data_IF_655008108870
#
_entry.id   IF_655008108870
#
_cell.length_a   1.000
_cell.length_b   1.000
_cell.length_c   1.000
_cell.angle_alpha   90.00
_cell.angle_beta   90.00
_cell.angle_gamma   90.00
#
_symmetry.space_group_name_H-M   'P 1'
#
loop_
_entity.id
_entity.type
_entity.pdbx_description
1 polymer ?
#
# COMPACT_ATOMS: atom_id res chain seq x y z
N UNK A 1 87.72 29.50 10.81
CA UNK A 1 87.55 27.79 10.50
C UNK A 1 86.24 27.79 11.10
N UNK A 2 85.53 26.96 10.85
CA UNK A 2 85.26 25.82 8.90
C UNK A 2 83.77 25.66 8.89
N UNK A 3 83.29 26.01 7.71
CA UNK A 3 82.93 25.19 6.55
C UNK A 3 81.22 25.00 7.05
N UNK A 4 80.59 25.36 6.39
CA UNK A 4 79.51 24.84 5.21
C UNK A 4 78.76 23.96 5.33
N UNK A 5 77.60 23.92 5.26
CA UNK A 5 76.77 23.61 4.13
C UNK A 5 76.52 22.04 4.13
N UNK A 6 75.19 21.07 4.43
CA UNK A 6 74.12 20.32 3.02
C UNK A 6 73.26 20.73 3.39
N UNK A 7 72.53 21.11 2.54
CA UNK A 7 71.65 20.41 1.16
C UNK A 7 71.10 19.32 1.80
N UNK A 8 69.81 18.86 1.43
CA UNK A 8 69.08 18.19 1.60
C UNK A 8 67.30 18.11 1.44
N UNK A 9 67.40 18.60 0.35
CA UNK A 9 65.89 18.55 -0.58
C UNK A 9 65.29 16.69 -0.12
N UNK A 10 64.28 17.02 0.85
CA UNK A 10 63.65 15.50 0.89
C UNK A 10 62.69 15.35 1.90
N UNK A 11 61.58 16.84 1.52
CA UNK A 11 59.88 16.24 1.82
C UNK A 11 59.21 15.74 0.59
N UNK A 12 59.61 14.36 0.78
CA UNK A 12 58.98 13.25 0.28
C UNK A 12 57.68 12.96 0.86
N UNK A 13 56.45 13.58 0.12
CA UNK A 13 55.34 13.02 0.06
C UNK A 13 54.99 11.39 0.76
N UNK A 14 54.60 11.19 1.86
CA UNK A 14 54.06 10.72 2.76
C UNK A 14 52.28 11.03 3.32
N UNK A 15 51.52 10.85 2.27
CA UNK A 15 50.45 11.53 2.12
C UNK A 15 49.60 10.35 1.02
N UNK A 16 49.76 9.33 2.00
CA UNK A 16 48.87 8.04 1.14
C UNK A 16 48.81 7.00 1.49
N UNK A 17 47.22 6.30 1.80
CA UNK A 17 46.97 5.55 2.56
C UNK A 17 46.58 5.21 4.23
N UNK A 18 45.27 6.38 4.10
CA UNK A 18 44.25 6.14 5.29
C UNK A 18 43.41 5.29 4.37
N UNK A 19 43.40 3.98 4.81
CA UNK A 19 42.14 3.22 3.73
C UNK A 19 40.70 4.12 4.08
N UNK A 20 40.37 4.28 2.89
CA UNK A 20 38.60 3.85 2.93
C UNK A 20 37.88 3.18 3.69
N UNK A 21 37.87 3.13 5.02
CA UNK A 21 36.62 2.26 5.54
C UNK A 21 35.45 3.37 5.11
N UNK A 22 34.91 2.44 3.69
CA UNK A 22 33.76 2.52 3.34
C UNK A 22 32.91 1.92 4.78
N UNK A 23 32.44 2.60 5.07
CA UNK A 23 31.06 2.32 6.48
C UNK A 23 29.72 2.30 5.10
N UNK A 24 30.12 1.06 5.76
CA UNK A 24 28.92 0.20 5.08
C UNK A 24 27.81 0.75 5.99
N UNK A 25 26.94 1.34 5.67
CA UNK A 25 25.72 1.23 6.38
C UNK A 25 25.11 0.46 7.23
N UNK A 26 25.40 -0.09 8.53
CA UNK A 26 24.88 -1.27 9.03
C UNK A 26 23.33 -1.63 8.48
N UNK A 27 23.33 -2.59 7.76
CA UNK A 27 21.43 -3.51 7.33
C UNK A 27 20.98 -3.21 8.78
N UNK A 28 19.80 -2.32 8.51
CA UNK A 28 18.89 -2.15 10.01
C UNK A 28 18.73 -3.43 10.52
N UNK A 29 19.37 -4.21 11.70
CA UNK A 29 18.59 -5.38 12.27
C UNK A 29 17.17 -5.62 12.12
N UNK A 30 16.86 -6.81 11.03
CA UNK A 30 15.69 -7.21 11.21
C UNK A 30 15.28 -7.06 13.04
N UNK A 31 14.31 -6.34 13.08
CA UNK A 31 13.63 -6.04 14.35
C UNK A 31 12.55 -7.89 14.93
N UNK A 32 12.33 -8.16 15.51
CA UNK A 32 12.20 -9.51 16.35
C UNK A 32 11.30 -9.11 17.43
N UNK A 33 10.21 -9.46 17.46
CA UNK A 33 8.88 -9.55 18.47
C UNK A 33 9.82 -10.32 19.54
N UNK A 34 9.23 -9.41 20.88
CA UNK A 34 9.53 -10.02 22.07
C UNK A 34 8.46 -10.73 22.79
N UNK A 35 8.29 -11.85 22.71
CA UNK A 35 6.68 -12.56 22.67
C UNK A 35 6.70 -12.61 24.70
N UNK A 36 7.67 -12.61 25.03
CA UNK A 36 7.42 -11.90 26.62
C UNK A 36 6.74 -10.96 27.07
N UNK A 37 6.33 -9.83 26.11
CA UNK A 37 5.58 -8.92 26.41
C UNK A 37 4.14 -8.62 25.87
N UNK A 38 3.92 -9.71 25.45
CA UNK A 38 2.40 -10.19 25.07
C UNK A 38 1.57 -10.64 25.71
N UNK A 39 1.65 -11.38 26.84
CA UNK A 39 0.51 -11.16 27.58
C UNK A 39 0.49 -10.14 28.21
N UNK A 40 1.22 -8.44 28.81
CA UNK A 40 1.29 -7.70 29.03
C UNK A 40 -0.02 -6.61 28.42
N UNK A 41 0.17 -6.88 27.00
CA UNK A 41 -0.16 -6.00 25.93
C UNK A 41 -1.05 -5.84 25.68
N UNK A 42 -1.62 -7.38 25.48
CA UNK A 42 -2.73 -7.98 24.79
C UNK A 42 -4.28 -7.22 24.31
N UNK A 43 -4.68 -7.04 25.82
CA UNK A 43 -5.81 -6.04 26.15
C UNK A 43 -5.68 -4.63 25.73
N UNK A 44 -4.56 -4.31 25.56
CA UNK A 44 -4.39 -3.00 24.99
C UNK A 44 -4.43 -2.72 23.91
N UNK A 45 -3.49 -3.72 23.12
CA UNK A 45 -3.60 -3.82 21.51
C UNK A 45 -5.24 -4.15 21.20
N UNK A 46 -5.78 -4.95 21.70
CA UNK A 46 -7.43 -5.19 21.36
C UNK A 46 -8.33 -4.26 21.17
N UNK A 47 -8.02 -3.54 22.25
CA UNK A 47 -8.58 -1.99 22.34
C UNK A 47 -8.06 -1.16 21.52
N UNK A 48 -6.72 -1.23 20.85
CA UNK A 48 -6.70 -0.42 19.89
C UNK A 48 -6.74 -0.90 18.09
N UNK A 49 -7.06 -2.35 17.88
CA UNK A 49 -7.95 -3.17 16.61
C UNK A 49 -9.33 -2.62 16.67
N UNK A 50 -10.31 -2.48 17.88
CA UNK A 50 -11.44 -2.07 17.49
C UNK A 50 -11.24 -0.61 17.47
N UNK A 51 -10.35 0.35 17.82
CA UNK A 51 -10.69 1.61 17.20
C UNK A 51 -10.15 1.70 15.82
N UNK A 52 -9.19 1.68 15.39
CA UNK A 52 -8.30 1.12 14.43
C UNK A 52 -9.78 0.60 12.96
N UNK A 53 -10.40 -0.66 13.26
CA UNK A 53 -11.30 -1.08 12.37
C UNK A 53 -12.78 0.15 12.45
N UNK A 54 -13.08 0.33 13.09
CA UNK A 54 -14.02 1.76 13.34
C UNK A 54 -13.83 2.84 12.60
N UNK A 55 -12.55 3.24 12.87
CA UNK A 55 -12.20 4.42 11.93
C UNK A 55 -11.78 3.80 10.41
N UNK A 56 -10.67 3.34 10.02
CA UNK A 56 -11.53 2.51 8.63
C UNK A 56 -12.31 2.81 7.87
N UNK A 57 -12.99 1.01 8.52
CA UNK A 57 -14.52 1.42 8.05
C UNK A 57 -15.52 2.36 7.77
N UNK A 58 -15.49 3.52 8.93
CA UNK A 58 -16.37 4.88 9.31
C UNK A 58 -15.24 5.86 8.02
N UNK A 59 -14.25 5.51 7.77
CA UNK A 59 -13.49 6.65 6.77
C UNK A 59 -14.01 6.12 4.95
N UNK A 60 -13.96 5.24 4.59
CA UNK A 60 -14.13 4.16 3.82
C UNK A 60 -15.55 4.45 3.09
N UNK A 61 -16.89 3.91 4.22
CA UNK A 61 -18.51 4.47 4.17
C UNK A 61 -18.63 6.30 3.59
N UNK A 62 -17.76 6.69 4.31
CA UNK A 62 -18.13 7.88 4.56
C UNK A 62 -17.06 8.54 3.00
N UNK A 63 -16.21 7.90 1.74
CA UNK A 63 -15.36 8.22 0.56
C UNK A 63 -16.67 7.61 -0.56
N UNK A 64 -17.41 6.53 -0.14
CA UNK A 64 -17.86 6.11 -0.85
C UNK A 64 -19.70 6.79 -1.12
N UNK A 65 -20.19 7.18 -0.01
CA UNK A 65 -21.48 7.40 0.31
C UNK A 65 -21.51 8.75 -0.89
N UNK A 66 -22.75 8.00 -1.35
CA UNK A 66 -24.36 7.46 -0.76
C UNK A 66 -23.89 6.03 -1.09
N UNK A 67 -22.89 5.48 -1.98
CA UNK A 67 -23.20 3.42 -2.03
C UNK A 67 -22.96 2.91 -1.01
N UNK A 68 -23.29 1.84 -0.61
CA UNK A 68 -23.12 0.67 0.50
C UNK A 68 -21.95 0.64 0.19
N UNK A 69 -21.24 0.23 1.67
CA UNK A 69 -20.10 -0.28 1.66
C UNK A 69 -19.82 -1.55 1.31
N UNK A 70 -19.26 -2.56 0.64
CA UNK A 70 -19.06 -3.43 0.11
C UNK A 70 -18.59 -4.37 1.37
N UNK A 71 -19.11 -5.87 1.26
CA UNK A 71 -18.15 -6.74 2.35
C UNK A 71 -16.81 -7.45 2.15
N UNK A 72 -16.69 -7.41 1.16
CA UNK A 72 -14.99 -7.35 0.36
C UNK A 72 -14.06 -6.22 1.29
N UNK A 73 -14.86 -5.09 0.96
CA UNK A 73 -13.91 -4.21 2.18
C UNK A 73 -13.96 -4.44 2.99
N UNK A 74 -15.06 -4.50 3.99
CA UNK A 74 -14.50 -4.60 5.51
C UNK A 74 -13.97 -6.15 5.85
N UNK A 75 -13.94 -7.00 4.88
CA UNK A 75 -13.07 -8.01 5.00
C UNK A 75 -11.61 -7.77 4.83
N UNK A 76 -11.51 -7.00 3.65
CA UNK A 76 -9.84 -6.17 3.29
C UNK A 76 -9.22 -5.50 4.34
N UNK A 77 -10.04 -4.59 4.74
CA UNK A 77 -10.03 -4.17 6.63
C UNK A 77 -9.11 -5.01 7.86
N UNK A 78 -10.20 -5.89 7.45
CA UNK A 78 -9.89 -6.89 8.86
C UNK A 78 -8.92 -7.80 8.66
N UNK A 79 -8.49 -8.08 7.69
CA UNK A 79 -7.43 -9.43 7.17
C UNK A 79 -6.04 -8.25 7.17
N UNK A 80 -6.15 -7.32 6.70
CA UNK A 80 -4.92 -6.42 6.77
C UNK A 80 -4.45 -5.39 8.07
N UNK A 81 -5.49 -5.02 8.86
CA UNK A 81 -5.46 -4.45 10.18
C UNK A 81 -3.55 -4.62 11.04
N UNK A 82 -3.51 -5.56 10.67
CA UNK A 82 -2.25 -6.19 11.53
C UNK A 82 -1.33 -6.33 10.36
N UNK A 83 -1.29 -6.05 9.09
CA UNK A 83 -0.15 -6.31 8.14
C UNK A 83 0.62 -4.90 8.13
N UNK A 84 1.37 -4.34 8.31
CA UNK A 84 2.75 -3.78 8.29
C UNK A 84 2.62 -3.10 7.13
N UNK A 85 2.89 -4.40 6.17
CA UNK A 85 2.67 -3.94 4.54
C UNK A 85 1.48 -3.47 3.85
N UNK A 86 0.73 -3.27 4.37
CA UNK A 86 -0.55 -2.50 3.83
C UNK A 86 -0.87 -1.26 4.47
N UNK A 87 -1.44 -0.39 4.19
CA UNK A 87 -2.35 0.82 4.85
C UNK A 87 -2.74 0.63 5.96
N UNK A 88 -3.83 -0.32 6.23
CA UNK A 88 -4.36 -0.69 7.36
C UNK A 88 -3.75 -0.75 8.01
N UNK A 89 -2.44 -1.47 8.16
CA UNK A 89 -1.54 -1.53 9.51
C UNK A 89 -0.53 -0.29 9.76
N UNK A 90 -0.68 0.44 8.83
CA UNK A 90 0.62 2.20 9.18
C UNK A 90 -0.12 2.38 10.68
N UNK A 91 -1.40 2.61 11.29
CA UNK A 91 -1.35 2.62 12.69
C UNK A 91 -0.59 2.01 13.74
N UNK A 92 0.07 1.25 13.41
CA UNK A 92 0.82 0.26 14.02
C UNK A 92 2.38 0.67 14.29
N UNK A 93 2.89 1.68 13.52
CA UNK A 93 3.81 2.89 13.35
C UNK A 93 3.80 3.67 14.36
N UNK A 94 2.49 3.98 14.93
CA UNK A 94 2.28 5.25 15.54
C UNK A 94 2.35 5.08 16.86
N UNK A 95 2.56 3.72 17.38
CA UNK A 95 2.42 2.88 19.15
C UNK A 95 3.86 2.83 19.40
N UNK A 96 3.39 3.28 21.04
CA UNK A 96 4.91 2.55 21.65
C UNK A 96 4.32 2.47 23.03
N UNK A 97 5.13 1.07 23.39
CA UNK A 97 5.39 0.84 24.70
C UNK A 97 5.71 1.48 25.50
N UNK A 98 4.84 1.92 26.36
CA UNK A 98 5.54 2.64 27.83
C UNK A 98 5.34 2.06 28.66
N UNK A 99 6.30 2.33 29.29
CA UNK A 99 6.46 1.31 30.54
C UNK A 99 6.32 2.45 31.78
N UNK A 100 4.98 2.25 32.43
CA UNK A 100 3.80 3.12 33.54
C UNK A 100 3.92 2.05 35.14
N UNK A 101 5.03 2.08 35.59
CA UNK A 101 5.44 1.61 37.11
C UNK A 101 5.45 -0.01 36.59
N UNK A 102 4.48 -0.85 37.39
CA UNK A 102 4.50 -2.29 37.15
C UNK A 102 3.58 -2.56 36.00
N UNK A 103 3.26 -1.80 34.76
CA UNK A 103 2.61 -1.90 33.81
C UNK A 103 3.00 -1.62 32.79
N UNK A 104 2.68 -2.24 31.76
CA UNK A 104 3.03 -1.28 29.84
C UNK A 104 2.30 -1.01 29.96
N UNK A 105 2.02 0.03 29.09
CA UNK A 105 0.83 1.07 28.46
C UNK A 105 1.32 1.26 26.90
N UNK A 106 0.16 1.12 25.70
CA UNK A 106 0.17 1.70 24.57
C UNK A 106 0.19 2.92 24.50
N UNK A 107 1.25 3.51 23.84
CA UNK A 107 0.95 5.28 23.72
C UNK A 107 0.73 5.17 22.28
N UNK A 108 -0.46 6.30 21.92
CA UNK A 108 -0.13 6.49 20.35
C UNK A 108 0.41 7.95 20.43
N UNK A 109 1.11 7.84 19.65
CA UNK A 109 1.87 8.85 19.20
C UNK A 109 2.14 9.74 17.89
N UNK A 110 2.23 11.15 17.94
CA UNK A 110 1.59 12.22 16.63
C UNK A 110 2.27 11.76 15.13
N UNK A 111 3.64 11.19 15.54
CA UNK A 111 4.42 10.87 14.22
C UNK A 111 4.80 9.32 14.15
N UNK A 112 4.50 8.82 12.76
CA UNK A 112 5.05 7.49 12.36
C UNK A 112 6.27 7.64 13.07
N UNK A 113 6.81 5.94 13.47
CA UNK A 113 8.18 5.86 14.18
C UNK A 113 8.76 4.59 13.24
N UNK A 114 9.74 4.47 13.35
CA UNK A 114 11.19 3.64 12.90
C UNK A 114 10.46 2.34 13.62
N UNK A 115 10.21 1.19 12.56
CA UNK A 115 9.36 -0.21 13.28
C UNK A 115 10.43 -1.10 13.84
N UNK A 116 10.61 -0.91 15.27
CA UNK A 116 11.53 -1.69 16.19
C UNK A 116 10.72 -2.81 16.59
N UNK A 117 12.00 -3.67 17.50
CA UNK A 117 11.48 -4.55 18.15
C UNK A 117 9.83 -4.62 18.94
N UNK A 118 9.33 -3.46 19.66
CA UNK A 118 8.30 -3.23 20.19
C UNK A 118 6.98 -2.91 19.36
N UNK A 119 6.91 -2.45 18.14
CA UNK A 119 6.40 -2.39 16.80
C UNK A 119 6.20 -3.82 16.13
N UNK A 120 7.25 -4.61 15.93
CA UNK A 120 6.74 -5.87 15.99
C UNK A 120 6.40 -7.15 17.32
N UNK A 121 6.74 -6.75 18.31
CA UNK A 121 5.66 -7.20 19.34
C UNK A 121 4.41 -6.57 19.16
N UNK A 122 3.95 -5.64 18.62
CA UNK A 122 2.79 -5.17 18.75
C UNK A 122 1.85 -5.65 17.34
N UNK A 123 2.71 -6.02 16.39
CA UNK A 123 2.10 -6.62 14.99
C UNK A 123 2.05 -8.21 15.08
N UNK A 124 3.14 -8.84 15.88
CA UNK A 124 2.85 -10.00 16.73
C UNK A 124 1.91 -10.32 17.33
N UNK A 125 1.33 -9.35 18.34
CA UNK A 125 0.00 -9.67 19.22
C UNK A 125 -1.40 -9.16 18.81
N UNK A 126 -1.40 -8.16 17.52
CA UNK A 126 -2.15 -7.88 16.87
C UNK A 126 -2.97 -9.34 16.16
N UNK A 127 -2.08 -9.96 15.18
CA UNK A 127 -2.22 -11.11 14.78
C UNK A 127 -2.54 -12.31 15.45
N UNK A 128 -2.40 -12.49 16.71
CA UNK A 128 -2.75 -13.31 18.01
C UNK A 128 -3.79 -12.71 18.71
N UNK A 129 -4.55 -11.85 18.37
CA UNK A 129 -5.92 -11.23 19.15
C UNK A 129 -7.15 -11.15 17.93
N UNK A 130 -6.95 -10.80 16.26
CA UNK A 130 -7.80 -10.72 15.26
C UNK A 130 -7.52 -11.97 14.21
N UNK A 131 -6.22 -12.47 14.18
CA UNK A 131 -5.96 -13.42 13.01
C UNK A 131 -6.63 -14.12 12.64
N UNK A 132 -7.07 -15.15 13.57
CA UNK A 132 -8.17 -16.49 13.82
C UNK A 132 -9.43 -15.49 13.67
N UNK A 133 -9.94 -14.92 13.53
CA UNK A 133 -11.47 -14.08 13.94
C UNK A 133 -11.41 -12.98 12.85
N UNK A 134 -10.90 -12.41 12.00
CA UNK A 134 -10.88 -11.35 10.51
C UNK A 134 -12.11 -11.19 10.35
N UNK A 135 -12.02 -12.54 9.59
CA UNK A 135 -13.69 -13.00 8.65
C UNK A 135 -14.60 -13.35 10.13
N UNK A 136 -14.98 -13.34 11.28
CA UNK A 136 -16.05 -13.15 12.37
C UNK A 136 -15.99 -11.81 12.76
N UNK A 137 -15.24 -11.04 12.30
CA UNK A 137 -15.01 -9.73 12.77
C UNK A 137 -15.93 -8.95 11.49
N UNK A 138 -15.18 -9.35 10.59
CA UNK A 138 -16.07 -8.20 9.46
C UNK A 138 -17.49 -8.77 9.15
N UNK A 139 -17.47 -9.64 9.47
CA UNK A 139 -19.29 -10.36 9.27
C UNK A 139 -20.18 -9.58 10.48
N UNK A 140 -19.34 -9.63 11.46
CA UNK A 140 -20.50 -9.00 12.72
C UNK A 140 -20.19 -7.54 12.18
N UNK A 141 -18.94 -6.43 11.63
CA UNK A 141 -19.15 -5.44 10.94
C UNK A 141 -19.67 -4.95 9.90
N UNK A 142 -20.12 -5.65 8.94
CA UNK A 142 -21.18 -5.87 7.56
C UNK A 142 -22.75 -5.51 8.02
N UNK A 143 -22.92 -6.86 9.06
CA UNK A 143 -24.18 -6.98 8.94
C UNK A 143 -24.88 -6.12 10.73
N UNK A 144 -24.32 -5.93 11.51
CA UNK A 144 -24.70 -5.38 12.40
C UNK A 144 -24.45 -3.70 13.06
N UNK A 145 -23.35 -3.39 11.70
CA UNK A 145 -22.70 -2.20 11.85
C UNK A 145 -22.70 -1.35 13.72
N UNK A 146 -21.95 -2.56 14.49
CA UNK A 146 -22.23 -2.24 15.45
C UNK A 146 -21.57 -0.75 16.01
N UNK A 147 -21.68 -0.40 17.36
CA UNK A 147 -21.08 0.38 18.35
C UNK A 147 -19.90 0.10 18.41
N UNK A 148 -18.65 0.98 18.91
CA UNK A 148 -16.67 0.67 19.00
C UNK A 148 -17.25 -0.40 20.13
N UNK A 149 -18.12 -0.19 21.23
CA UNK A 149 -17.99 -0.49 22.15
C UNK A 149 -18.45 -2.27 22.25
N UNK A 150 -19.98 -2.15 21.23
CA UNK A 150 -19.86 -3.42 21.14
C UNK A 150 -19.07 -4.38 20.62
N UNK A 151 -18.41 -3.49 19.74
CA UNK A 151 -17.16 -4.45 18.71
C UNK A 151 -16.03 -4.67 19.92
N UNK A 152 -15.32 -4.09 20.51
CA UNK A 152 -14.82 -4.36 21.62
C UNK A 152 -15.25 -5.29 22.42
N UNK A 153 -16.48 -5.43 22.66
CA UNK A 153 -17.13 -6.77 23.92
C UNK A 153 -16.61 -7.77 23.18
N UNK A 154 -17.61 -7.79 21.41
CA UNK A 154 -17.36 -8.74 20.84
C UNK A 154 -15.85 -9.44 20.44
N UNK A 155 -14.96 -8.90 19.92
CA UNK A 155 -13.29 -9.33 19.74
C UNK A 155 -12.59 -9.37 21.05
N UNK A 156 -12.57 -8.67 21.70
CA UNK A 156 -11.95 -8.45 23.04
C UNK A 156 -12.24 -9.47 23.91
N UNK A 157 -13.58 -9.78 24.67
CA UNK A 157 -14.13 -10.51 25.60
C UNK A 157 -14.28 -11.75 25.16
N UNK A 158 -15.28 -12.12 24.32
CA UNK A 158 -15.82 -13.43 23.54
C UNK A 158 -15.08 -14.09 22.58
N UNK A 159 -14.52 -13.31 21.25
CA UNK A 159 -13.39 -14.07 20.64
C UNK A 159 -12.04 -14.39 21.49
N UNK A 160 -11.60 -13.09 21.20
CA UNK A 160 -9.88 -13.48 21.18
C UNK A 160 -9.83 -13.41 22.76
N UNK A 161 -10.81 -12.90 23.58
CA UNK A 161 -10.92 -13.36 25.30
C UNK A 161 -9.08 -12.37 25.96
N UNK A 162 -8.66 -11.29 25.01
CA UNK A 162 -7.57 -10.89 24.94
C UNK A 162 -7.80 -9.90 26.45
N UNK A 163 -8.79 -9.23 27.05
CA UNK A 163 -9.06 -8.88 28.40
C UNK A 163 -10.28 -8.94 29.06
N UNK A 164 -9.92 -10.80 29.03
CA UNK A 164 -10.61 -11.24 29.95
C UNK A 164 -10.29 -11.50 31.60
N UNK A 165 -8.73 -11.33 31.29
CA UNK A 165 -7.69 -11.85 32.26
C UNK A 165 -7.14 -10.31 32.41
N UNK A 166 -6.65 -9.98 33.71
CA UNK A 166 -6.17 -8.14 33.81
C UNK A 166 -4.62 -8.34 33.68
N UNK A 167 -3.75 -7.53 32.58
CA UNK A 167 -2.62 -7.65 32.67
C UNK A 167 -1.69 -8.26 33.84
N UNK A 168 -1.04 -9.06 33.79
CA UNK A 168 0.11 -9.47 35.26
C UNK A 168 1.07 -8.29 35.23
N UNK A 169 1.26 -8.17 36.38
CA UNK A 169 2.36 -7.03 36.84
C UNK A 169 3.69 -7.28 35.49
N UNK A 170 4.63 -6.62 35.70
CA UNK A 170 5.65 -6.15 34.82
C UNK A 170 6.45 -7.32 35.59
N UNK A 171 7.33 -7.64 35.51
CA UNK A 171 8.95 -7.97 36.22
C UNK A 171 9.88 -7.13 36.16
N UNK A 172 10.39 -6.47 37.23
CA UNK A 172 11.66 -5.67 37.72
C UNK A 172 12.58 -5.80 36.98
N UNK A 173 12.99 -7.10 36.51
CA UNK A 173 14.36 -7.07 35.84
C UNK A 173 13.83 -7.35 34.34
N UNK A 174 13.06 -7.08 33.83
CA UNK A 174 13.22 -6.62 32.32
C UNK A 174 13.95 -5.69 32.43
N UNK A 175 14.16 -6.30 30.90
CA UNK A 175 15.14 -4.91 30.05
C UNK A 175 14.33 -4.21 29.33
N UNK A 176 14.10 -2.27 29.48
CA UNK A 176 13.35 -1.76 28.76
C UNK A 176 13.41 -1.63 27.34
N UNK A 177 12.65 -2.05 26.51
CA UNK A 177 12.36 -1.54 25.47
C UNK A 177 13.19 -0.68 25.02
N UNK A 178 13.67 -0.08 23.15
CA UNK A 178 13.90 0.71 22.60
C UNK A 178 13.48 1.97 22.78
N UNK A 179 13.61 2.82 22.68
CA UNK A 179 13.01 4.31 22.60
C UNK A 179 12.14 4.67 21.18
N UNK A 180 10.99 4.74 21.36
CA UNK A 180 10.46 5.64 20.04
C UNK A 180 11.08 6.23 19.13
N UNK A 181 11.67 6.24 17.85
CA UNK A 181 12.18 7.20 17.05
C UNK A 181 11.31 7.09 16.31
N UNK A 182 10.85 8.98 16.29
CA UNK A 182 10.38 9.15 15.43
C UNK A 182 10.59 9.43 14.15
N UNK A 183 9.89 9.34 12.97
CA UNK A 183 10.41 9.51 11.48
C UNK A 183 9.96 10.88 11.18
N UNK A 184 11.04 11.72 10.38
CA UNK A 184 10.74 12.45 9.71
C UNK A 184 8.87 12.30 8.82
N UNK A 185 8.33 13.35 8.35
CA UNK A 185 7.32 13.04 7.60
C UNK A 185 7.78 12.25 6.04
N UNK A 186 8.90 13.40 5.55
CA UNK A 186 9.15 12.87 4.53
C UNK A 186 9.58 11.60 4.20
N UNK A 187 10.27 11.00 4.94
CA UNK A 187 10.39 9.30 5.39
C UNK A 187 9.53 8.69 5.47
N UNK A 188 8.04 8.94 6.46
CA UNK A 188 7.71 8.48 6.37
C UNK A 188 6.44 7.83 5.15
N UNK A 189 6.60 8.93 4.55
CA UNK A 189 5.57 9.14 3.07
C UNK A 189 6.30 8.22 1.98
N UNK A 190 7.49 8.85 1.57
CA UNK A 190 8.68 7.49 1.07
C UNK A 190 8.46 6.11 1.45
N UNK A 191 8.40 5.54 2.86
CA UNK A 191 8.49 4.12 2.85
C UNK A 191 6.85 3.89 2.55
N UNK A 192 6.22 4.61 2.71
CA UNK A 192 4.31 4.54 2.54
C UNK A 192 4.51 4.22 0.85
N UNK A 193 5.01 4.62 0.02
CA UNK A 193 5.10 4.74 -1.16
C UNK A 193 5.85 3.36 -1.43
N UNK A 194 7.34 2.78 -1.10
CA UNK A 194 7.90 2.00 -1.25
C UNK A 194 6.94 0.58 -0.44
N UNK A 195 6.37 0.73 0.46
CA UNK A 195 5.67 -0.23 0.96
C UNK A 195 4.02 -0.57 0.10
N UNK A 196 3.46 0.50 -0.46
CA UNK A 196 2.73 -0.40 -1.24
C UNK A 196 2.88 -0.44 -2.78
N UNK A 197 4.11 -0.23 -3.38
CA UNK A 197 5.04 -1.12 -4.34
C UNK A 197 5.01 -2.39 -3.77
N UNK A 198 5.96 -2.95 -3.16
CA UNK A 198 5.92 -4.03 -2.15
C UNK A 198 4.64 -5.06 -2.29
N UNK A 199 3.59 -5.08 -2.22
CA UNK A 199 2.83 -5.91 -2.33
C UNK A 199 1.53 -6.20 -3.34
N UNK A 200 2.12 -5.84 -4.99
CA UNK A 200 1.72 -5.46 -6.11
C UNK A 200 2.00 -7.07 -6.67
N UNK A 201 1.31 -7.92 -7.03
CA UNK A 201 1.81 -9.11 -7.69
C UNK A 201 2.52 -8.70 -8.85
N UNK A 202 3.61 -9.16 -9.16
CA UNK A 202 4.63 -9.57 -10.16
C UNK A 202 5.98 -8.78 -9.83
N UNK A 203 5.97 -7.55 -8.68
CA UNK A 203 6.92 -6.85 -8.21
C UNK A 203 8.11 -7.60 -8.02
N UNK A 204 7.56 -9.20 -7.50
CA UNK A 204 8.65 -10.06 -6.52
C UNK A 204 10.20 -9.87 -6.99
N UNK A 205 10.03 -9.79 -8.31
CA UNK A 205 11.43 -9.75 -9.10
C UNK A 205 12.25 -8.54 -9.68
N UNK A 206 11.71 -7.09 -8.96
CA UNK A 206 12.38 -6.12 -9.25
C UNK A 206 13.25 -5.92 -8.09
N UNK A 207 14.25 -5.76 -8.71
CA UNK A 207 15.38 -5.03 -7.27
C UNK A 207 15.11 -3.73 -7.19
N UNK A 208 14.58 -3.50 -5.71
CA UNK A 208 14.36 -2.09 -5.68
C UNK A 208 16.06 -1.90 -5.56
N UNK A 209 16.71 -0.70 -5.92
CA UNK A 209 17.43 -0.47 -5.72
C UNK A 209 17.99 0.90 -4.77
N UNK A 210 18.79 0.65 -3.64
CA UNK A 210 18.64 1.87 -2.72
C UNK A 210 19.04 3.01 -3.89
N UNK A 211 18.91 4.33 -3.01
CA UNK A 211 19.68 5.64 -3.67
C UNK A 211 20.96 5.93 -3.94
N UNK A 212 21.96 5.18 -3.44
CA UNK A 212 23.37 4.66 -3.32
C UNK A 212 23.54 3.89 -5.15
N UNK A 213 23.12 2.46 -5.13
CA UNK A 213 22.64 2.12 -6.21
C UNK A 213 22.57 2.76 -7.43
N UNK A 214 21.38 3.99 -7.49
CA UNK A 214 21.13 4.08 -8.42
C UNK A 214 22.60 5.46 -8.94
N UNK A 215 23.14 5.99 -7.91
CA UNK A 215 23.99 7.15 -8.11
C UNK A 215 25.27 6.50 -8.28
N UNK A 216 25.48 4.93 -8.24
CA UNK A 216 26.44 4.40 -8.30
C UNK A 216 26.23 3.33 -9.98
N UNK A 217 25.39 3.47 -10.42
CA UNK A 217 25.08 2.82 -12.16
C UNK A 217 26.39 3.81 -12.72
N UNK A 218 26.95 3.08 -13.38
CA UNK A 218 27.61 2.98 -14.36
C UNK A 218 26.87 3.13 -15.86
N UNK A 219 26.58 4.14 -16.32
CA UNK A 219 25.84 4.37 -17.83
C UNK A 219 24.78 4.34 -18.13
N UNK A 220 24.03 5.62 -17.77
CA UNK A 220 22.94 6.53 -18.25
C UNK A 220 23.94 7.65 -18.88
N UNK A 221 24.03 7.30 -20.18
CA UNK A 221 24.73 7.98 -21.07
C UNK A 221 26.25 7.74 -21.64
N UNK A 222 26.63 7.42 -22.54
CA UNK A 222 27.86 6.94 -22.92
C UNK A 222 28.05 5.85 -24.38
N UNK A 223 27.98 6.37 -25.79
CA UNK A 223 27.73 5.00 -26.77
C UNK A 223 26.58 4.26 -26.99
N UNK A 224 25.77 5.31 -28.18
CA UNK A 224 25.58 4.38 -29.57
C UNK A 224 26.95 4.07 -30.18
N UNK A 225 27.39 2.64 -30.45
CA UNK A 225 27.18 2.28 -32.08
C UNK A 225 26.83 1.22 -32.73
N UNK A 226 25.27 1.88 -33.24
CA UNK A 226 24.81 0.31 -34.37
C UNK A 226 23.93 1.11 -35.33
N UNK A 227 24.40 2.00 -36.25
CA UNK A 227 24.09 2.18 -37.87
C UNK A 227 22.77 2.14 -37.88
N UNK A 228 22.84 3.24 -39.41
CA UNK A 228 21.60 2.82 -40.01
C UNK A 228 19.56 3.34 -39.82
N UNK A 229 19.61 5.20 -40.12
CA UNK A 229 19.12 5.25 -41.44
C UNK A 229 18.48 6.87 -41.75
N UNK A 230 18.72 7.50 -42.72
CA UNK A 230 18.48 8.71 -43.11
C UNK A 230 18.41 10.23 -42.22
N UNK A 231 19.22 10.82 -42.97
CA UNK A 231 19.84 12.17 -43.08
C UNK A 231 18.33 12.57 -43.41
N UNK A 232 18.18 14.16 -42.53
CA UNK A 232 18.13 15.47 -42.88
C UNK A 232 18.44 16.83 -41.85
N UNK A 233 19.67 17.09 -43.04
CA UNK A 233 20.09 18.44 -42.31
C UNK A 233 19.06 19.51 -42.58
N UNK A 234 19.40 20.28 -41.27
CA UNK A 234 19.47 21.93 -41.86
C UNK A 234 19.92 22.78 -40.45
N UNK A 235 20.61 22.50 -39.84
CA UNK A 235 21.61 23.83 -40.00
C UNK A 235 21.57 24.90 -38.84
N UNK A 236 21.78 25.26 -37.99
CA UNK A 236 22.99 25.78 -37.36
C UNK A 236 22.48 27.13 -36.54
N UNK A 237 21.95 27.50 -35.43
CA UNK A 237 23.10 28.62 -34.85
C UNK A 237 23.21 29.16 -33.50
N UNK A 238 24.55 28.48 -33.28
CA UNK A 238 25.28 29.24 -32.09
C UNK A 238 24.50 29.66 -30.94
N UNK A 239 24.75 29.78 -29.67
CA UNK A 239 24.59 30.50 -28.34
C UNK A 239 25.32 32.03 -28.66
N UNK A 240 24.38 32.83 -28.34
CA UNK A 240 24.84 34.05 -28.48
C UNK A 240 24.10 35.52 -27.70
N UNK A 241 23.58 35.46 -26.38
CA UNK A 241 23.12 36.44 -25.32
C UNK A 241 22.30 36.15 -24.29
N UNK A 242 23.16 36.30 -23.41
CA UNK A 242 22.64 36.71 -21.89
C UNK A 242 22.56 38.19 -21.91
N UNK A 243 20.83 38.65 -21.73
CA UNK A 243 20.40 39.73 -21.18
C UNK A 243 19.48 39.64 -20.28
N UNK A 244 18.78 39.62 -19.64
CA UNK A 244 17.55 40.61 -18.52
C UNK A 244 16.02 41.01 -19.61
N UNK A 245 15.38 40.15 -18.89
CA UNK A 245 14.06 41.29 -19.09
C UNK A 245 13.17 40.19 -18.37
N UNK A 246 12.57 41.11 -17.32
CA UNK A 246 11.54 40.61 -16.50
C UNK A 246 9.88 40.44 -17.11
N UNK A 247 9.49 39.45 -17.03
CA UNK A 247 8.13 39.49 -17.66
C UNK A 247 7.37 38.57 -16.73
N UNK A 248 6.16 39.12 -16.51
CA UNK A 248 5.02 37.86 -15.27
C UNK A 248 4.77 36.79 -15.41
N UNK A 249 4.61 35.89 -14.13
CA UNK A 249 4.23 34.98 -14.08
C UNK A 249 2.85 34.73 -14.15
N UNK A 250 2.20 34.89 -15.18
CA UNK A 250 0.47 34.74 -15.04
C UNK A 250 -0.04 33.71 -16.53
N UNK A 251 -0.54 33.15 -16.57
CA UNK A 251 -1.48 32.29 -17.63
C UNK A 251 -0.74 30.90 -18.50
N UNK A 252 -0.03 30.24 -17.92
CA UNK A 252 0.65 29.26 -18.82
C UNK A 252 -0.33 27.88 -18.14
N UNK A 253 -0.87 28.21 -16.72
CA UNK A 253 -1.45 27.16 -15.95
C UNK A 253 -2.85 26.94 -16.37
N UNK A 254 -3.30 27.79 -17.16
CA UNK A 254 -4.89 27.34 -17.37
C UNK A 254 -5.05 26.78 -19.01
N UNK A 255 -4.19 26.85 -19.76
CA UNK A 255 -4.34 26.50 -20.71
C UNK A 255 -4.43 24.79 -21.09
N UNK A 256 -2.85 24.46 -20.55
CA UNK A 256 -2.82 23.08 -20.14
C UNK A 256 -3.72 22.75 -19.44
N UNK A 257 -4.61 22.59 -18.65
CA UNK A 257 -5.51 22.23 -18.03
C UNK A 257 -6.38 22.23 -18.85
N UNK A 258 -6.99 22.90 -20.11
CA UNK A 258 -8.30 23.06 -20.89
C UNK A 258 -7.48 22.13 -21.94
N UNK A 259 -6.27 21.84 -22.50
CA UNK A 259 -5.79 21.11 -23.48
C UNK A 259 -6.01 19.67 -23.03
N UNK A 260 -5.89 19.69 -21.86
CA UNK A 260 -6.01 17.61 -21.23
C UNK A 260 -7.15 17.31 -20.72
N UNK A 261 -7.89 18.24 -20.46
CA UNK A 261 -9.46 18.36 -20.06
C UNK A 261 -10.06 17.78 -21.75
N UNK A 262 -9.86 18.55 -22.79
CA UNK A 262 -10.43 18.44 -24.18
C UNK A 262 -10.25 17.15 -24.81
N UNK A 263 -9.20 16.59 -23.69
CA UNK A 263 -8.24 15.43 -24.52
C UNK A 263 -8.68 14.00 -23.75
N UNK A 264 -8.94 14.38 -22.55
CA UNK A 264 -9.90 13.86 -21.48
C UNK A 264 -11.82 13.41 -21.78
N UNK A 265 -11.95 14.28 -22.09
CA UNK A 265 -13.37 14.35 -22.86
C UNK A 265 -13.53 13.85 -24.18
N UNK A 266 -12.63 13.76 -25.19
CA UNK A 266 -12.90 13.48 -26.38
C UNK A 266 -12.47 11.41 -26.21
N UNK A 267 -11.62 11.25 -25.44
CA UNK A 267 -11.19 10.00 -25.04
C UNK A 267 -12.75 9.49 -24.46
N UNK A 268 -12.74 9.75 -23.60
CA UNK A 268 -14.46 9.34 -22.85
C UNK A 268 -15.80 9.24 -23.85
N UNK A 269 -15.87 10.69 -24.75
CA UNK A 269 -16.50 10.38 -25.94
C UNK A 269 -16.64 8.68 -26.71
N UNK A 270 -15.31 8.83 -27.56
CA UNK A 270 -15.15 7.22 -28.08
C UNK A 270 -15.67 6.52 -27.62
N UNK A 271 -14.79 5.96 -26.35
CA UNK A 271 -15.06 4.95 -25.52
C UNK A 271 -16.61 4.84 -24.58
N UNK A 272 -17.11 5.74 -24.66
CA UNK A 272 -19.05 5.39 -24.54
C UNK A 272 -19.30 5.51 -26.02
N UNK A 273 -19.25 5.43 -26.76
CA UNK A 273 -19.75 5.36 -28.73
C UNK A 273 -19.46 3.59 -28.62
N UNK A 274 -18.29 3.37 -28.20
CA UNK A 274 -18.04 1.84 -28.95
C UNK A 274 -18.14 1.14 -27.62
N UNK A 275 -18.88 1.31 -26.42
CA UNK A 275 -19.37 0.80 -25.24
C UNK A 275 -20.53 0.46 -25.77
N UNK A 276 -21.51 1.61 -26.41
CA UNK A 276 -23.04 1.35 -26.38
C UNK A 276 -23.28 0.37 -27.43
N UNK A 277 -22.37 0.36 -29.20
CA UNK A 277 -22.24 -0.31 -29.70
C UNK A 277 -22.88 -1.68 -29.52
N UNK A 278 -21.59 -2.43 -28.36
CA UNK A 278 -21.24 -3.24 -27.89
C UNK A 278 -22.38 -3.62 -26.97
N UNK A 279 -23.16 -2.85 -25.94
CA UNK A 279 -24.08 -3.28 -25.50
C UNK A 279 -25.49 -3.40 -26.37
N UNK A 280 -25.72 -2.57 -27.51
CA UNK A 280 -26.51 -2.64 -28.29
C UNK A 280 -26.86 -4.07 -29.28
N UNK A 281 -25.48 -4.33 -29.37
CA UNK A 281 -25.34 -5.89 -30.22
C UNK A 281 -25.22 -6.72 -29.21
N UNK A 282 -25.20 -6.84 -27.84
CA UNK A 282 -25.52 -8.04 -26.94
C UNK A 282 -26.47 -7.97 -26.62
N UNK A 283 -27.23 -6.73 -26.99
CA UNK A 283 -29.21 -6.61 -26.91
C UNK A 283 -30.24 -7.39 -28.22
N UNK A 284 -29.26 -7.21 -28.59
CA UNK A 284 -29.84 -7.56 -30.12
C UNK A 284 -29.98 -9.06 -30.31
N UNK A 285 -28.50 -9.55 -29.77
CA UNK A 285 -28.00 -10.94 -30.16
C UNK A 285 -29.00 -11.87 -29.05
N UNK A 286 -29.56 -11.23 -27.85
CA UNK A 286 -30.42 -11.96 -27.16
C UNK A 286 -31.71 -12.29 -27.23
N UNK A 287 -32.41 -10.54 -27.96
CA UNK A 287 -33.66 -10.77 -28.47
C UNK A 287 -34.08 -11.56 -29.61
N UNK A 288 -32.77 -11.89 -30.38
CA UNK A 288 -32.98 -13.39 -31.66
C UNK A 288 -32.95 -14.38 -31.21
N UNK A 289 -32.30 -14.68 -30.00
CA UNK A 289 -32.42 -16.06 -29.33
C UNK A 289 -33.50 -16.68 -28.88
N UNK A 290 -33.74 -15.18 -27.98
CA UNK A 290 -35.21 -15.60 -27.51
C UNK A 290 -36.31 -15.73 -28.41
N UNK A 291 -36.68 -15.19 -29.52
CA UNK A 291 -37.49 -15.12 -30.24
C UNK A 291 -37.56 -16.51 -30.76
N UNK A 292 -35.77 -17.16 -31.52
CA UNK A 292 -35.75 -18.78 -31.98
C UNK A 292 -36.63 -19.36 -31.14
N UNK A 293 -36.43 -19.29 -29.58
CA UNK A 293 -36.74 -20.25 -28.68
C UNK A 293 -38.15 -20.51 -28.74
N UNK A 294 -38.71 -19.12 -28.58
CA UNK A 294 -40.49 -18.89 -29.04
C UNK A 294 -40.76 -19.54 -30.17
N UNK A 295 -40.53 -19.03 -31.15
CA UNK A 295 -40.55 -19.95 -32.37
C UNK A 295 -40.81 -21.23 -32.41
N UNK A 296 -39.21 -22.21 -31.59
CA UNK A 296 -39.73 -23.14 -31.38
C UNK A 296 -40.32 -23.86 -30.55
N UNK A 297 -41.00 -23.25 -29.45
CA UNK A 297 -41.34 -23.60 -28.72
C UNK A 297 -43.13 -23.64 -28.85
N UNK A 298 -43.36 -22.70 -29.79
CA UNK A 298 -44.89 -22.24 -30.69
C UNK A 298 -44.58 -23.75 -31.84
N UNK A 299 -43.76 -24.19 -32.49
CA UNK A 299 -44.08 -25.43 -32.98
C UNK A 299 -44.12 -26.15 -32.83
N UNK A 300 -43.75 -26.83 -31.68
CA UNK A 300 -43.79 -27.67 -30.46
C UNK A 300 -45.21 -27.98 -30.13
N UNK A 301 -46.44 -26.83 -30.16
CA UNK A 301 -47.81 -27.03 -30.01
C UNK A 301 -48.69 -27.59 -30.86
N UNK A 302 -48.12 -27.22 -32.20
CA UNK A 302 -48.64 -27.58 -33.00
C UNK A 302 -48.75 -29.05 -33.78
N UNK A 303 -47.93 -30.17 -33.09
CA UNK A 303 -47.61 -31.49 -33.49
C UNK A 303 -48.26 -32.20 -32.53
N UNK A 304 -49.27 -31.91 -31.35
CA UNK A 304 -49.75 -32.44 -30.83
C UNK A 304 -51.38 -32.36 -31.08
N UNK A 305 -51.51 -33.34 -31.87
CA UNK A 305 -53.12 -33.78 -32.08
C UNK A 305 -53.50 -34.76 -31.96
N UNK A 306 -54.85 -35.30 -31.09
CA UNK A 306 -54.36 -37.21 -30.68
C UNK A 306 -55.25 -37.55 -31.87
N UNK A 307 -54.07 -39.09 -32.05
CA UNK A 307 -54.80 -39.72 -32.84
C UNK A 307 -56.36 -40.62 -32.25
N UNK A 308 -57.23 -40.73 -33.10
CA UNK A 308 -58.31 -41.40 -33.06
C UNK A 308 -58.44 -43.13 -32.21
N UNK A 309 -59.04 -43.05 -31.41
CA UNK A 309 -59.36 -44.73 -31.06
C UNK A 309 -59.70 -45.30 -32.07
N UNK A 310 -59.24 -47.09 -32.29
CA UNK A 310 -60.11 -47.84 -32.94
C UNK A 310 -60.51 -48.75 -31.71
N UNK A 311 -61.84 -49.15 -32.57
CA UNK A 311 -62.52 -50.12 -31.73
C UNK A 311 -62.39 -51.39 -31.80
N UNK A 312 -61.86 -52.32 -30.90
CA UNK A 312 -61.91 -53.66 -31.77
C UNK A 312 -63.08 -54.34 -30.33
N UNK A 313 -63.99 -54.98 -30.82
CA UNK A 313 -64.80 -56.14 -30.23
C UNK A 313 -64.37 -57.06 -30.11
N UNK A 314 -64.11 -58.12 -29.20
CA UNK A 314 -65.13 -59.07 -28.97
C UNK A 314 -64.47 -59.43 -27.39
#
# INVERSE_FOLDING_TARGET
>A
MAMARFLGLGFLFVFAVIAGQAMAAPKKPIAVARREDIPYIKCGVCEQIVKQLDRQVTSIRNQIAPKRLSEYQIIEVAENICNLKKEEGDWLLHLDIVEDGDKLKLVEQEQEGDCNAECKTIERTCQEVIGYHDTDVAEFLFKSEPQSSSLLKFLCNDLSRACSVKPPPVPKDRTPGEPFVPKSSKEAEMEKIMRSMSGMPGASNMKMYSKDDLMNMPNFGSNGEDEDDEEDEDDDYTSSRMRNTKRPLVSVESDWKKSLLDRVQSTFSNVKDRTQHAVLGAKWSLDRISDKIRKWYKGRKSSSKPSKSQKVEL
#
